data_IF_835714085744
#
_entry.id   IF_835714085744
#
_cell.length_a   1.000
_cell.length_b   1.000
_cell.length_c   1.000
_cell.angle_alpha   90.00
_cell.angle_beta   90.00
_cell.angle_gamma   90.00
#
_symmetry.space_group_name_H-M   'P 1'
#
loop_
_entity.id
_entity.type
_entity.pdbx_description
1 polymer ?
#
# COMPACT_ATOMS: atom_id res chain seq x y z
N UNK A 1 -7.84 -15.10 14.17
CA UNK A 1 -6.51 -14.45 14.21
C UNK A 1 -6.64 -13.11 15.04
N UNK A 2 -5.89 -13.05 16.07
CA UNK A 2 -6.16 -11.25 16.71
C UNK A 2 -4.59 -11.14 17.02
N UNK A 3 -4.55 -9.67 16.52
CA UNK A 3 -3.64 -8.92 16.25
C UNK A 3 -3.27 -7.51 17.49
N UNK A 4 -2.41 -7.29 17.75
CA UNK A 4 -2.34 -6.17 18.69
C UNK A 4 -1.09 -5.29 18.57
N UNK A 5 -1.31 -3.60 19.04
CA UNK A 5 -0.07 -2.98 18.28
C UNK A 5 1.07 -3.51 18.19
N UNK A 6 1.64 -3.43 17.40
CA UNK A 6 3.44 -3.98 17.80
C UNK A 6 3.04 -4.93 17.31
N UNK A 7 2.17 -5.59 16.46
CA UNK A 7 2.29 -6.82 16.08
C UNK A 7 3.00 -7.08 14.19
N UNK A 8 3.78 -7.85 14.21
CA UNK A 8 4.24 -7.77 12.54
C UNK A 8 3.82 -8.98 11.95
N UNK A 9 3.10 -9.37 11.07
CA UNK A 9 2.65 -10.58 10.67
C UNK A 9 2.88 -10.86 9.57
N UNK A 10 4.00 -11.80 9.00
CA UNK A 10 4.53 -12.43 8.14
C UNK A 10 3.14 -13.36 7.22
N UNK A 11 2.77 -13.49 5.83
CA UNK A 11 2.00 -14.27 5.78
C UNK A 11 2.64 -15.17 4.43
N UNK A 12 2.79 -16.39 4.95
CA UNK A 12 3.57 -17.27 4.03
C UNK A 12 2.67 -18.74 3.56
N UNK A 13 2.74 -19.05 2.17
CA UNK A 13 2.45 -19.90 1.70
C UNK A 13 2.70 -19.68 0.00
N UNK A 14 2.16 -21.27 -0.21
CA UNK A 14 2.49 -21.10 -1.89
C UNK A 14 1.15 -20.08 -2.92
N UNK A 15 1.86 -19.97 -4.43
CA UNK A 15 0.98 -19.20 -4.99
C UNK A 15 -0.48 -19.90 -5.04
N UNK A 16 -1.16 -18.89 -4.92
CA UNK A 16 -2.74 -19.28 -4.40
C UNK A 16 -3.28 -20.04 -2.94
N UNK A 17 -2.55 -19.67 -2.44
CA UNK A 17 -2.63 -20.18 -0.86
C UNK A 17 -3.89 -19.04 -0.42
N UNK A 18 -4.26 -18.06 -0.87
CA UNK A 18 -5.52 -17.27 -0.22
C UNK A 18 -4.65 -16.08 0.46
N UNK A 19 -3.57 -16.02 0.46
CA UNK A 19 -2.66 -14.96 0.81
C UNK A 19 -3.33 -13.23 0.82
N UNK A 20 -3.38 -12.91 -1.00
CA UNK A 20 -3.83 -11.83 -1.67
C UNK A 20 -5.35 -11.62 -1.06
N UNK A 21 -6.08 -13.25 -0.59
CA UNK A 21 -7.42 -12.97 -0.85
C UNK A 21 -7.78 -12.53 0.69
N UNK A 22 -6.78 -13.19 1.92
CA UNK A 22 -7.33 -12.81 3.04
C UNK A 22 -6.69 -11.41 3.62
N UNK A 23 -5.07 -10.37 2.48
CA UNK A 23 -5.43 -9.59 2.44
C UNK A 23 -6.65 -8.02 2.39
N UNK A 24 -6.91 -8.53 1.51
CA UNK A 24 -8.50 -7.70 0.62
C UNK A 24 -9.64 -7.99 1.64
N UNK A 25 -9.59 -9.26 2.21
CA UNK A 25 -10.75 -9.08 2.80
C UNK A 25 -10.13 -7.99 4.46
N UNK A 26 -9.06 -8.05 4.69
CA UNK A 26 -8.42 -7.48 6.00
C UNK A 26 -8.63 -6.08 5.40
N UNK A 27 -8.73 -5.63 4.16
CA UNK A 27 -8.40 -4.36 3.94
C UNK A 27 -10.18 -3.92 3.97
N UNK A 28 -10.95 -4.70 4.07
CA UNK A 28 -12.08 -4.47 3.84
C UNK A 28 -12.80 -4.46 2.48
N UNK A 29 -12.01 -4.87 1.27
CA UNK A 29 -12.22 -5.22 -0.13
C UNK A 29 -13.13 -6.20 -0.63
N UNK A 30 -13.42 -7.23 0.69
CA UNK A 30 -13.96 -8.28 0.51
C UNK A 30 -14.70 -8.73 2.03
N UNK A 31 -16.02 -9.32 2.17
CA UNK A 31 -16.65 -9.58 2.91
C UNK A 31 -16.40 -10.88 3.27
N UNK A 32 -16.06 -11.79 4.39
CA UNK A 32 -16.22 -12.78 4.41
C UNK A 32 -17.50 -13.57 4.09
N UNK A 33 -17.78 -14.68 4.03
CA UNK A 33 -18.59 -15.79 3.69
C UNK A 33 -18.88 -16.33 5.29
N UNK A 34 -18.25 -16.28 6.07
CA UNK A 34 -18.68 -16.68 7.77
C UNK A 34 -17.67 -15.95 8.62
N UNK A 35 -17.62 -15.95 9.60
CA UNK A 35 -17.24 -14.71 10.44
C UNK A 35 -17.57 -14.02 10.14
N UNK A 36 -16.23 -13.04 11.15
CA UNK A 36 -16.26 -11.38 11.10
C UNK A 36 -14.70 -11.01 11.14
N UNK A 37 -14.39 -9.94 10.62
CA UNK A 37 -13.38 -8.66 10.61
C UNK A 37 -13.75 -7.72 11.17
N UNK A 38 -12.99 -7.13 12.38
CA UNK A 38 -13.01 -5.92 13.35
C UNK A 38 -11.74 -5.36 13.20
N UNK A 39 -11.56 -3.81 12.72
CA UNK A 39 -10.23 -3.72 12.35
C UNK A 39 -10.53 -2.12 13.19
N UNK A 40 -9.50 -2.13 14.29
CA UNK A 40 -9.42 -0.56 14.84
C UNK A 40 -8.48 0.38 14.13
N UNK A 41 -8.71 1.70 14.17
CA UNK A 41 -8.17 2.23 13.05
C UNK A 41 -8.19 2.87 11.63
N UNK A 42 -6.77 3.29 10.86
CA UNK A 42 -7.18 3.41 9.90
C UNK A 42 -5.78 2.03 8.88
N UNK A 43 -6.77 1.61 7.43
CA UNK A 43 -6.07 0.50 7.53
C UNK A 43 -5.46 1.13 6.14
N UNK A 44 -4.18 0.84 5.76
CA UNK A 44 -3.57 1.26 4.27
C UNK A 44 -3.01 0.10 3.58
N UNK A 45 -3.85 0.06 2.60
CA UNK A 45 -3.47 -1.59 1.82
C UNK A 45 -2.31 -1.20 0.39
N UNK A 46 -1.17 -1.43 0.73
CA UNK A 46 -0.33 -1.37 -0.76
C UNK A 46 -0.51 -2.84 -1.46
N UNK A 47 -1.63 -3.12 -1.85
CA UNK A 47 -2.08 -4.60 -2.35
C UNK A 47 -1.90 -4.65 -3.79
N UNK A 48 -2.58 -3.05 -4.42
CA UNK A 48 -2.11 -3.04 -5.77
C UNK A 48 -2.15 -1.50 -6.34
N UNK A 49 -1.31 -0.79 -6.61
CA UNK A 49 -0.96 0.63 -6.48
C UNK A 49 -1.29 1.46 -7.22
N UNK A 50 -1.98 0.62 -8.95
CA UNK A 50 -3.46 0.99 -10.02
C UNK A 50 -4.72 1.16 -9.67
N UNK A 51 -4.75 0.88 -8.19
CA UNK A 51 -6.29 0.32 -7.63
C UNK A 51 -6.35 2.16 -7.18
N UNK A 52 -7.87 2.78 -7.96
CA UNK A 52 -8.48 3.75 -8.16
C UNK A 52 -7.60 5.27 -9.10
N UNK A 53 -7.03 4.60 -10.15
CA UNK A 53 -6.08 5.58 -11.17
C UNK A 53 -7.32 5.63 -12.25
N UNK A 54 -7.16 7.08 -12.65
CA UNK A 54 -8.18 7.21 -13.90
C UNK A 54 -7.36 7.67 -14.78
N UNK A 55 -7.30 6.67 -15.84
CA UNK A 55 -5.42 7.24 -16.95
C UNK A 55 -6.22 8.42 -17.61
N UNK A 56 -7.63 8.87 -17.92
CA UNK A 56 -8.02 10.25 -18.18
C UNK A 56 -8.00 11.29 -17.41
N UNK A 57 -7.79 11.35 -16.52
CA UNK A 57 -7.68 13.05 -14.98
C UNK A 57 -6.31 12.55 -15.11
N UNK A 58 -5.74 14.02 -14.61
CA UNK A 58 -4.57 14.62 -14.72
C UNK A 58 -3.72 14.03 -13.35
N UNK A 59 -2.45 14.39 -13.05
CA UNK A 59 -1.60 13.66 -12.06
C UNK A 59 -2.30 14.25 -10.96
N UNK A 60 -2.47 15.22 -10.94
CA UNK A 60 -2.74 16.06 -9.74
C UNK A 60 -4.35 15.26 -9.18
N UNK A 61 -5.06 15.41 -10.22
CA UNK A 61 -6.35 14.74 -9.84
C UNK A 61 -6.54 13.37 -9.37
N UNK A 62 -5.91 12.49 -9.64
CA UNK A 62 -4.94 11.19 -9.62
C UNK A 62 -4.70 11.33 -8.03
N UNK A 63 -3.91 12.20 -7.77
CA UNK A 63 -3.36 11.95 -5.72
C UNK A 63 -4.67 12.41 -5.26
N UNK A 64 -5.43 13.34 -5.71
CA UNK A 64 -7.22 13.87 -4.98
C UNK A 64 -7.80 12.62 -4.67
N UNK A 65 -7.91 11.95 -5.93
CA UNK A 65 -8.95 10.55 -5.86
C UNK A 65 -8.40 9.64 -5.05
N UNK A 66 -6.99 9.14 -4.91
CA UNK A 66 -6.70 8.39 -3.97
C UNK A 66 -6.79 8.79 -2.92
N UNK A 67 -6.08 9.68 -2.60
CA UNK A 67 -6.53 10.50 -1.15
C UNK A 67 -7.80 10.06 -0.60
N UNK A 68 -9.32 10.63 -1.09
CA UNK A 68 -10.25 10.02 -0.86
C UNK A 68 -10.51 9.19 -0.59
N UNK A 69 -10.55 8.15 -1.42
CA UNK A 69 -10.14 6.34 -1.38
C UNK A 69 -9.91 6.16 -0.24
N UNK A 70 -8.61 6.61 0.08
CA UNK A 70 -8.02 6.63 1.50
C UNK A 70 -8.45 7.33 2.59
N UNK A 71 -9.77 7.72 2.33
CA UNK A 71 -10.43 8.18 3.88
C UNK A 71 -9.84 9.70 3.57
N UNK A 72 -8.80 10.57 3.59
CA UNK A 72 -8.45 11.77 3.34
C UNK A 72 -9.68 12.91 3.09
N UNK A 73 -9.57 13.64 3.99
CA UNK A 73 -10.70 15.34 3.97
C UNK A 73 -9.36 15.78 2.87
N UNK A 74 -10.58 16.65 1.90
CA UNK A 74 -9.87 17.42 0.83
C UNK A 74 -9.12 18.35 1.35
N UNK A 75 -9.12 18.67 2.64
CA UNK A 75 -8.03 19.65 3.17
C UNK A 75 -6.96 18.77 3.31
N UNK A 76 -6.69 17.76 4.35
CA UNK A 76 -5.27 16.91 4.69
C UNK A 76 -5.22 16.54 3.10
N UNK A 77 -5.83 16.23 1.73
CA UNK A 77 -5.31 15.82 0.95
C UNK A 77 -4.45 16.75 0.04
N UNK A 78 -4.95 18.38 0.49
CA UNK A 78 -3.75 19.11 -0.58
C UNK A 78 -2.96 19.86 0.42
N UNK A 79 -2.88 19.82 1.93
CA UNK A 79 -1.72 20.11 2.63
C UNK A 79 -0.77 18.92 2.31
N UNK A 80 -1.34 17.70 1.73
CA UNK A 80 -0.02 16.77 1.51
C UNK A 80 0.10 16.80 0.17
N UNK A 81 -0.34 17.95 -0.81
CA UNK A 81 0.16 17.65 -2.74
C UNK A 81 1.16 17.81 -2.77
N UNK A 82 1.93 19.04 -1.90
CA UNK A 82 3.21 19.36 -2.45
C UNK A 82 4.29 18.49 -2.28
N UNK A 83 4.39 17.61 -1.02
CA UNK A 83 4.98 16.57 -0.57
C UNK A 83 5.30 15.34 -1.56
N UNK A 84 3.59 15.00 -2.06
CA UNK A 84 3.40 14.16 -2.68
C UNK A 84 3.74 13.95 -4.24
N UNK A 85 3.69 15.28 -4.48
CA UNK A 85 4.23 16.42 -5.92
C UNK A 85 5.46 16.07 -5.80
N UNK A 86 6.39 16.52 -5.33
CA UNK A 86 7.66 16.95 -4.96
C UNK A 86 8.61 14.93 -5.02
N UNK A 87 7.89 14.45 -4.49
CA UNK A 87 8.23 13.08 -4.11
C UNK A 87 8.67 12.42 -5.36
N UNK A 88 7.12 12.70 -6.28
CA UNK A 88 7.17 11.56 -7.58
C UNK A 88 7.71 12.51 -8.37
N UNK A 89 8.68 13.17 -8.22
CA UNK A 89 9.91 13.82 -9.24
C UNK A 89 9.33 14.13 -10.44
N UNK A 90 7.59 14.26 -10.78
CA UNK A 90 7.41 14.34 -12.37
C UNK A 90 7.31 15.79 -12.81
N UNK A 91 7.21 16.87 -11.89
CA UNK A 91 7.21 18.27 -12.07
C UNK A 91 5.85 18.65 -13.13
N UNK A 92 5.93 19.64 -14.28
CA UNK A 92 5.21 20.26 -14.72
C UNK A 92 4.05 18.98 -15.32
N UNK A 93 4.42 17.65 -15.31
CA UNK A 93 3.70 16.33 -15.98
C UNK A 93 2.67 16.09 -14.80
N UNK A 94 2.95 16.68 -13.89
CA UNK A 94 1.81 16.53 -12.77
C UNK A 94 0.27 16.73 -13.42
N UNK A 95 0.26 18.25 -14.41
CA UNK A 95 -0.88 18.66 -14.91
C UNK A 95 -1.64 17.65 -16.70
N UNK A 96 -0.68 16.87 -16.60
CA UNK A 96 -0.88 16.18 -17.81
C UNK A 96 -1.91 15.07 -17.56
N UNK A 97 -2.67 14.56 -18.51
CA UNK A 97 -3.45 13.17 -18.44
C UNK A 97 -2.51 11.87 -17.86
N UNK A 98 -2.85 11.00 -17.05
CA UNK A 98 -1.78 9.63 -16.47
C UNK A 98 -1.92 9.08 -18.30
N UNK A 99 -2.72 8.77 -18.98
CA UNK A 99 -2.06 8.17 -20.17
C UNK A 99 -1.35 8.25 -21.40
N UNK A 100 -0.78 9.69 -20.78
CA UNK A 100 0.66 10.49 -21.74
C UNK A 100 2.04 9.97 -21.07
N UNK A 101 1.68 9.17 -19.55
CA UNK A 101 2.83 8.90 -18.80
C UNK A 101 3.32 7.64 -19.27
N UNK A 102 4.66 7.17 -18.88
CA UNK A 102 5.24 6.10 -19.19
C UNK A 102 4.92 5.62 -18.26
N UNK A 103 4.73 4.22 -18.23
CA UNK A 103 4.50 3.09 -16.93
C UNK A 103 5.48 3.62 -15.78
N UNK A 104 6.62 3.91 -16.04
CA UNK A 104 7.60 4.46 -14.71
C UNK A 104 6.99 5.45 -14.15
N UNK A 105 6.59 6.51 -15.09
CA UNK A 105 5.99 8.07 -14.73
C UNK A 105 4.05 7.67 -13.82
N UNK A 106 3.86 6.56 -14.02
CA UNK A 106 2.66 6.01 -13.49
C UNK A 106 2.59 5.84 -12.01
N UNK A 107 3.75 4.43 -12.56
CA UNK A 107 4.50 3.63 -10.72
C UNK A 107 4.75 4.65 -9.63
N UNK A 108 5.36 5.64 -10.53
CA UNK A 108 5.71 6.80 -8.88
C UNK A 108 4.72 7.88 -8.39
N UNK A 109 4.12 7.84 -9.30
CA UNK A 109 2.99 8.85 -8.95
C UNK A 109 1.89 7.61 -8.11
N UNK A 110 1.57 6.48 -8.60
CA UNK A 110 0.77 5.60 -7.99
C UNK A 110 1.63 5.40 -6.12
N UNK A 111 2.46 4.91 -6.15
CA UNK A 111 3.59 4.60 -5.23
C UNK A 111 3.52 6.04 -4.35
N UNK A 112 3.63 7.33 -4.78
CA UNK A 112 3.92 8.22 -4.21
C UNK A 112 2.19 8.51 -3.09
N UNK A 113 1.08 8.29 -4.16
CA UNK A 113 0.02 8.68 -3.57
C UNK A 113 -0.38 7.97 -2.52
N UNK A 114 0.07 6.42 -2.51
CA UNK A 114 -0.33 5.80 -1.80
C UNK A 114 0.58 5.45 -0.66
N UNK A 115 1.54 6.03 -0.39
CA UNK A 115 2.07 6.16 0.57
C UNK A 115 2.11 7.33 1.19
N UNK A 116 1.34 8.16 1.38
CA UNK A 116 1.54 9.81 1.80
C UNK A 116 0.27 9.46 2.88
N UNK A 117 0.09 8.64 2.94
CA UNK A 117 -1.09 8.42 4.11
C UNK A 117 -0.96 7.31 5.50
N UNK A 118 -0.47 7.80 6.48
CA UNK A 118 -0.36 7.10 7.35
C UNK A 118 -1.13 6.27 8.26
N UNK A 119 -0.77 5.18 8.70
CA UNK A 119 -1.64 4.28 8.78
C UNK A 119 -1.52 3.18 9.98
N UNK A 120 -2.30 2.78 10.79
CA UNK A 120 -2.55 2.29 12.02
C UNK A 120 -2.28 0.62 11.58
N UNK A 121 -3.17 0.28 10.63
CA UNK A 121 -2.90 -1.34 9.86
C UNK A 121 -1.99 -0.66 8.58
N UNK A 122 -1.19 -1.62 8.69
CA UNK A 122 -0.22 -1.40 6.68
C UNK A 122 -0.54 -3.15 6.32
N UNK A 123 -1.33 -3.12 5.38
CA UNK A 123 -1.05 -4.70 4.79
C UNK A 123 -0.47 -4.00 3.44
N UNK A 124 0.40 -5.41 3.15
CA UNK A 124 1.25 -5.51 1.86
C UNK A 124 1.42 -7.13 1.16
N UNK A 125 1.24 -6.67 0.29
CA UNK A 125 1.44 -8.45 -0.80
C UNK A 125 2.62 -7.89 -1.57
N UNK A 126 3.59 -8.74 -1.10
CA UNK A 126 4.52 -7.85 -1.71
C UNK A 126 6.05 -6.99 -1.03
N UNK A 127 6.81 -7.12 -0.97
CA UNK A 127 7.63 -5.59 -1.03
C UNK A 127 8.04 -5.04 -2.56
N UNK A 128 7.02 -4.06 -2.35
CA UNK A 128 6.91 -2.96 -3.89
C UNK A 128 8.38 -2.65 -4.27
N UNK A 129 8.75 -2.57 -5.15
CA UNK A 129 9.92 -2.36 -5.90
C UNK A 129 9.21 -1.40 -7.07
N UNK A 130 9.61 -0.15 -7.49
CA UNK A 130 8.78 1.02 -8.10
C UNK A 130 10.00 1.84 -8.82
N UNK A 131 9.73 2.05 -10.35
CA UNK A 131 10.02 3.24 -10.58
C UNK A 131 11.53 2.52 -10.85
N UNK A 132 12.78 3.72 -12.22
CA UNK A 132 14.28 3.30 -11.91
C UNK A 132 15.04 3.12 -10.17
N UNK A 133 16.29 2.64 -10.39
CA UNK A 133 17.18 2.55 -9.44
C UNK A 133 17.50 3.79 -8.43
N UNK A 134 17.52 5.14 -9.15
CA UNK A 134 17.15 6.27 -8.59
C UNK A 134 15.27 6.17 -7.08
N UNK A 135 14.82 6.17 -8.33
CA UNK A 135 13.56 6.13 -7.25
C UNK A 135 13.30 5.28 -6.46
N UNK A 136 13.57 3.95 -6.52
CA UNK A 136 13.98 2.64 -5.53
C UNK A 136 14.40 3.01 -4.29
N UNK A 137 15.30 3.60 -4.38
CA UNK A 137 16.25 4.15 -3.57
C UNK A 137 15.24 4.90 -2.39
N UNK A 138 14.14 5.83 -3.28
CA UNK A 138 13.35 6.71 -2.43
C UNK A 138 12.08 6.44 -2.13
N UNK A 139 11.55 5.33 -2.94
CA UNK A 139 10.54 4.70 -2.59
C UNK A 139 10.98 3.40 -1.00
N UNK A 140 12.07 2.87 -0.79
CA UNK A 140 12.53 1.97 0.08
C UNK A 140 12.72 3.08 1.15
N UNK A 141 13.12 4.23 1.28
CA UNK A 141 13.11 4.71 2.66
C UNK A 141 11.50 5.24 2.61
N UNK A 142 10.94 5.73 1.92
CA UNK A 142 9.61 5.56 2.41
C UNK A 142 8.71 4.61 2.87
N UNK A 143 8.87 3.89 2.38
CA UNK A 143 8.16 2.49 2.77
C UNK A 143 8.79 1.80 4.17
N UNK A 144 9.74 2.06 4.23
CA UNK A 144 10.67 1.52 5.66
C UNK A 144 9.74 2.51 6.56
N UNK A 145 9.84 3.61 6.60
CA UNK A 145 8.96 4.61 7.77
C UNK A 145 7.93 4.52 7.93
N UNK A 146 6.86 4.16 6.52
CA UNK A 146 5.39 3.88 6.93
C UNK A 146 5.56 2.44 7.48
N UNK A 147 6.79 1.27 7.50
CA UNK A 147 6.71 -0.01 8.05
C UNK A 147 6.90 0.24 9.70
N UNK A 148 7.84 1.17 9.58
CA UNK A 148 8.07 1.50 11.55
C UNK A 148 7.02 2.27 12.04
N UNK A 149 6.31 3.29 11.46
CA UNK A 149 5.30 4.16 12.71
C UNK A 149 3.63 3.12 12.27
N UNK A 150 3.62 2.07 11.35
CA UNK A 150 2.47 1.44 11.77
C UNK A 150 2.17 0.64 12.80
N UNK A 151 0.95 0.61 13.75
CA UNK A 151 0.84 -0.05 14.42
C UNK A 151 0.74 -1.46 13.89
N UNK A 152 0.41 -1.86 13.20
CA UNK A 152 0.10 -3.71 12.71
C UNK A 152 0.84 -3.56 11.45
N UNK A 153 1.54 -4.36 11.04
CA UNK A 153 2.12 -4.77 9.74
C UNK A 153 1.49 -6.33 9.12
N UNK A 154 1.01 -6.26 8.51
CA UNK A 154 0.20 -7.74 7.99
C UNK A 154 0.95 -7.80 6.55
N UNK A 155 2.66 -8.67 6.05
CA UNK A 155 3.34 -8.74 4.89
C UNK A 155 3.23 -9.91 4.60
N UNK A 156 2.44 -10.19 3.24
CA UNK A 156 2.68 -11.47 2.69
C UNK A 156 4.02 -10.96 1.51
N UNK A 157 5.01 -12.46 1.36
CA UNK A 157 5.86 -12.48 0.65
C UNK A 157 6.34 -13.93 0.71
N UNK A 158 7.01 -14.20 -0.21
CA UNK A 158 8.06 -15.46 -0.42
C UNK A 158 9.53 -15.09 -0.38
N UNK A 159 9.93 -13.96 0.39
CA UNK A 159 11.45 -13.76 0.80
C UNK A 159 11.58 -14.15 2.12
N UNK A 160 12.18 -15.07 2.44
CA UNK A 160 12.09 -15.59 3.69
C UNK A 160 13.47 -14.12 4.59
N UNK A 161 14.20 -13.59 3.73
CA UNK A 161 14.95 -12.10 4.38
C UNK A 161 14.22 -11.21 4.45
N UNK A 162 13.13 -11.04 4.21
CA UNK A 162 12.33 -9.74 4.21
C UNK A 162 11.37 -10.16 5.78
N UNK A 163 10.58 -11.62 5.40
CA UNK A 163 9.64 -12.21 7.01
C UNK A 163 10.98 -11.82 8.34
N UNK A 164 12.06 -12.34 8.48
CA UNK A 164 12.88 -11.99 9.19
C UNK A 164 13.63 -10.95 10.10
N UNK A 165 13.41 -10.08 8.75
CA UNK A 165 13.85 -8.48 9.26
C UNK A 165 12.57 -7.84 9.43
N UNK A 166 11.39 -8.14 9.60
CA UNK A 166 10.19 -7.16 9.59
C UNK A 166 9.10 -7.56 10.06
N UNK A 167 8.92 -9.09 10.44
CA UNK A 167 8.16 -9.79 10.98
C UNK A 167 8.53 -10.21 12.47
N UNK A 168 7.57 -10.22 13.58
CA UNK A 168 7.58 -10.68 14.66
C UNK A 168 7.17 -12.26 14.99
N UNK A 169 5.51 -12.19 13.79
CA UNK A 169 4.73 -13.63 13.98
C UNK A 169 4.72 -13.64 12.45
N UNK A 170 4.58 -14.85 12.25
CA UNK A 170 4.60 -15.68 10.69
C UNK A 170 2.87 -16.71 10.76
N UNK A 171 2.73 -16.52 9.96
CA UNK A 171 1.57 -17.53 10.00
C UNK A 171 1.41 -17.96 8.34
N UNK A 172 1.22 -19.42 8.61
CA UNK A 172 1.61 -20.53 7.17
C UNK A 172 -0.27 -20.72 6.86
N UNK A 173 -0.18 -20.00 5.51
CA UNK A 173 -1.56 -20.43 4.54
C UNK A 173 -1.22 -21.75 3.82
N UNK A 174 -1.97 -22.94 3.70
CA UNK A 174 -2.25 -24.25 3.10
C UNK A 174 -3.52 -24.17 1.96
N UNK A 175 -3.38 -23.92 1.12
CA UNK A 175 -5.49 -23.88 -0.06
C UNK A 175 -6.02 -22.95 0.84
N UNK A 176 -6.04 -22.31 1.63
CA UNK A 176 -7.10 -21.46 2.14
C UNK A 176 -7.25 -21.93 3.59
N UNK A 177 -6.41 -22.69 4.32
CA UNK A 177 -6.56 -23.01 5.61
C UNK A 177 -5.73 -22.73 6.19
N UNK A 178 -5.89 -21.84 7.81
CA UNK A 178 -4.81 -20.92 8.31
C UNK A 178 -4.73 -21.90 9.67
#
# INVERSE_FOLDING_TARGET
LKLEAGDRLGLIGHNGSGKTTLLRALSGAYEPDEGSIEVEGRITALLDLSLGIDPTATGIDNIRLRGRIAGLSSRDIEAKMDEIATFTGLGPFLAMPLKTYSAGMQARLAFAAATAVEADVLLMDEWIAVGDAEFQKLAHKRLLKLVERAGILVLATHEAPLLKLYCNKVMKLDGGVA
#
